data_IF_873397879406
#
_entry.id   IF_873397879406
#
_cell.length_a   1.000
_cell.length_b   1.000
_cell.length_c   1.000
_cell.angle_alpha   90.00
_cell.angle_beta   90.00
_cell.angle_gamma   90.00
#
_symmetry.space_group_name_H-M   'P 1'
#
loop_
_entity.id
_entity.type
_entity.pdbx_description
1 polymer ?
#
# COMPACT_ATOMS: atom_id res chain seq x y z
N UNK A 1 -43.58 -22.84 15.85
CA UNK A 1 -42.99 -23.85 16.95
C UNK A 1 -41.76 -23.63 16.98
N UNK A 2 -41.31 -22.66 18.25
CA UNK A 2 -40.08 -23.01 18.27
C UNK A 2 -38.80 -22.03 18.11
N UNK A 3 -38.81 -20.77 17.98
CA UNK A 3 -37.52 -20.15 18.28
C UNK A 3 -36.89 -21.01 19.36
N UNK A 4 -35.13 -20.75 19.04
CA UNK A 4 -34.63 -21.20 20.26
C UNK A 4 -33.32 -19.72 20.00
N UNK A 5 -33.32 -18.88 20.41
CA UNK A 5 -32.64 -17.55 21.33
C UNK A 5 -31.67 -18.59 22.02
N UNK A 6 -30.22 -18.64 22.24
CA UNK A 6 -29.32 -18.31 22.97
C UNK A 6 -27.83 -17.82 23.14
N UNK A 7 -27.31 -16.35 23.36
CA UNK A 7 -26.42 -15.85 23.61
C UNK A 7 -25.36 -16.58 24.51
N UNK A 8 -23.92 -16.35 24.24
CA UNK A 8 -23.24 -16.68 25.43
C UNK A 8 -21.95 -15.75 25.63
N UNK A 9 -21.50 -14.35 26.78
CA UNK A 9 -20.57 -13.59 25.93
C UNK A 9 -19.50 -14.38 26.79
N UNK A 10 -17.70 -13.84 26.28
CA UNK A 10 -16.98 -13.76 26.94
C UNK A 10 -15.74 -12.70 26.59
N UNK A 11 -15.39 -11.77 26.97
CA UNK A 11 -14.67 -11.65 28.40
C UNK A 11 -13.06 -10.82 27.88
N UNK A 12 -13.15 -9.50 28.11
CA UNK A 12 -11.82 -8.94 27.95
C UNK A 12 -10.44 -9.69 28.35
N UNK A 13 -9.26 -9.40 28.16
CA UNK A 13 -8.50 -10.05 28.58
C UNK A 13 -7.30 -9.06 28.27
N UNK A 14 -7.04 -7.60 28.88
CA UNK A 14 -5.67 -7.11 29.00
C UNK A 14 -4.75 -7.50 29.69
N UNK A 15 -3.35 -7.98 29.69
CA UNK A 15 -2.26 -8.11 30.13
C UNK A 15 -1.16 -7.60 29.85
N UNK A 16 -0.79 -6.23 30.11
CA UNK A 16 0.57 -5.94 30.66
C UNK A 16 1.32 -7.08 30.94
N UNK A 17 2.71 -7.04 30.37
CA UNK A 17 3.76 -7.99 30.86
C UNK A 17 5.00 -6.92 30.29
N UNK A 18 4.85 -6.39 31.83
CA UNK A 18 6.53 -6.12 32.32
C UNK A 18 7.04 -6.74 33.06
N UNK A 19 8.23 -7.68 33.20
CA UNK A 19 9.01 -7.65 34.24
C UNK A 19 10.67 -7.78 33.54
N UNK A 20 11.85 -7.44 34.66
CA UNK A 20 13.16 -6.81 33.78
C UNK A 20 13.76 -7.94 34.73
N UNK A 21 15.38 -7.53 33.74
CA UNK A 21 16.63 -8.31 34.81
C UNK A 21 17.37 -9.57 34.80
N UNK A 22 17.62 -10.31 34.83
CA UNK A 22 18.82 -10.55 35.81
C UNK A 22 20.25 -10.70 34.64
N UNK A 23 21.17 -9.67 35.42
CA UNK A 23 22.69 -10.03 34.71
C UNK A 23 23.70 -11.40 35.86
N UNK A 24 24.45 -11.52 35.21
CA UNK A 24 26.03 -11.88 36.29
C UNK A 24 27.11 -11.92 35.62
N UNK A 25 28.25 -11.38 35.77
CA UNK A 25 29.54 -11.70 35.69
C UNK A 25 30.50 -11.13 34.82
N UNK A 26 32.19 -10.88 35.48
CA UNK A 26 32.43 -10.54 36.67
C UNK A 26 33.50 -9.65 36.86
N UNK A 27 34.62 -8.55 37.58
CA UNK A 27 35.46 -7.62 37.83
C UNK A 27 35.40 -6.41 38.22
N UNK A 28 35.85 -6.57 39.46
CA UNK A 28 35.81 -5.54 40.62
C UNK A 28 37.13 -4.39 40.45
N UNK A 29 36.61 -3.42 40.71
CA UNK A 29 37.38 -2.94 41.11
C UNK A 29 36.70 -1.65 42.22
N UNK A 30 37.48 -1.30 43.39
CA UNK A 30 36.76 -0.01 44.33
C UNK A 30 37.13 1.26 44.51
N UNK A 31 36.21 1.75 43.80
CA UNK A 31 36.31 3.71 44.14
C UNK A 31 34.82 4.10 44.88
N UNK A 32 34.67 4.70 46.20
CA UNK A 32 34.05 5.16 46.54
C UNK A 32 33.65 6.43 46.61
N UNK A 33 32.70 7.34 45.56
CA UNK A 33 33.07 8.86 45.39
C UNK A 33 30.87 9.30 45.62
N UNK A 34 30.80 9.60 46.62
CA UNK A 34 29.47 10.56 47.12
C UNK A 34 28.48 10.73 45.91
N UNK A 35 27.40 10.68 46.15
CA UNK A 35 26.18 10.95 45.51
C UNK A 35 26.09 12.22 45.50
N UNK A 36 25.76 12.56 44.27
CA UNK A 36 24.86 13.75 43.82
C UNK A 36 23.94 13.70 43.06
N UNK A 37 23.09 14.44 43.57
CA UNK A 37 21.05 14.15 42.59
C UNK A 37 21.09 14.21 40.92
N UNK A 38 20.98 13.66 40.60
CA UNK A 38 20.82 13.41 39.10
C UNK A 38 19.65 14.88 38.81
N UNK A 39 20.24 15.60 38.32
CA UNK A 39 19.49 16.35 37.04
C UNK A 39 18.47 15.70 36.40
N UNK A 40 17.21 15.53 36.15
CA UNK A 40 16.74 15.08 35.46
C UNK A 40 17.10 15.77 34.01
N UNK A 41 17.34 14.96 33.12
CA UNK A 41 17.77 15.85 31.46
C UNK A 41 15.56 15.92 30.94
N UNK A 42 15.32 16.81 30.52
CA UNK A 42 14.30 17.10 29.75
C UNK A 42 13.53 15.55 28.93
N UNK A 43 12.69 14.98 28.89
CA UNK A 43 12.50 14.08 27.84
C UNK A 43 12.33 14.82 26.35
N UNK A 44 13.52 13.70 25.56
CA UNK A 44 13.71 13.90 24.30
C UNK A 44 12.29 13.36 23.67
N UNK A 45 11.26 14.44 23.48
CA UNK A 45 10.25 14.20 22.55
C UNK A 45 10.80 13.45 20.80
N UNK A 46 9.94 12.03 21.25
CA UNK A 46 10.65 11.30 19.76
C UNK A 46 10.72 12.37 18.61
N UNK A 47 11.39 11.69 17.62
CA UNK A 47 11.43 12.44 16.55
C UNK A 47 10.38 11.94 15.67
N UNK A 48 9.47 13.54 14.84
CA UNK A 48 8.65 12.86 14.18
C UNK A 48 8.81 11.61 13.44
N UNK A 49 7.72 10.92 13.78
CA UNK A 49 8.08 9.88 12.69
C UNK A 49 8.09 9.86 11.31
N UNK A 50 9.63 9.33 10.87
CA UNK A 50 9.77 10.17 9.35
C UNK A 50 8.87 9.43 8.57
N UNK A 51 7.77 9.94 7.87
CA UNK A 51 6.84 9.66 6.65
C UNK A 51 7.73 9.00 5.83
N UNK A 52 8.07 7.59 5.66
CA UNK A 52 8.59 7.09 4.51
C UNK A 52 7.90 7.53 3.08
N UNK A 53 8.46 9.01 2.80
CA UNK A 53 8.05 9.09 1.41
C UNK A 53 7.87 7.55 0.74
N UNK A 54 7.18 7.55 0.18
CA UNK A 54 6.99 6.18 -0.91
C UNK A 54 7.98 6.27 -1.84
N UNK A 55 9.06 5.50 -2.45
CA UNK A 55 9.89 5.69 -3.28
C UNK A 55 9.16 5.88 -4.57
N UNK A 56 9.91 7.40 -4.93
CA UNK A 56 9.65 8.00 -6.52
C UNK A 56 9.37 7.33 -7.65
N UNK A 57 8.29 7.21 -8.22
CA UNK A 57 8.24 6.03 -9.43
C UNK A 57 8.48 6.44 -10.30
N UNK A 58 9.97 5.70 -11.20
CA UNK A 58 10.28 5.24 -12.28
C UNK A 58 9.98 5.79 -13.31
N UNK A 59 9.75 6.73 -13.97
CA UNK A 59 9.32 6.69 -15.39
C UNK A 59 9.86 6.41 -16.37
N UNK A 60 8.99 5.54 -17.69
CA UNK A 60 9.42 4.85 -18.52
C UNK A 60 8.05 5.01 -19.44
N UNK A 61 9.02 5.14 -20.58
CA UNK A 61 8.26 5.19 -22.14
C UNK A 61 7.33 3.41 -21.57
N UNK A 62 6.42 3.85 -21.76
CA UNK A 62 5.78 1.84 -22.30
C UNK A 62 5.91 1.70 -23.48
N UNK A 63 6.03 0.17 -24.32
CA UNK A 63 5.39 -0.32 -24.72
C UNK A 63 4.55 -1.21 -24.92
N UNK A 64 3.52 -1.57 -26.60
CA UNK A 64 2.28 -2.15 -26.30
C UNK A 64 2.68 -3.23 -26.33
N UNK A 65 3.90 -3.93 -26.32
CA UNK A 65 4.01 -5.38 -25.34
C UNK A 65 4.45 -5.54 -24.21
N UNK A 66 4.84 -4.62 -23.34
CA UNK A 66 4.96 -4.30 -21.92
C UNK A 66 4.00 -4.73 -21.44
N UNK A 67 2.23 -3.99 -21.69
CA UNK A 67 0.83 -3.65 -22.04
C UNK A 67 0.40 -5.49 -21.87
N UNK A 68 0.83 -5.79 -22.93
CA UNK A 68 -0.29 -7.17 -23.15
C UNK A 68 0.73 -8.35 -22.31
N UNK A 69 2.42 -8.32 -22.25
CA UNK A 69 2.90 -8.77 -21.00
C UNK A 69 2.36 -8.80 -19.55
N UNK A 70 2.06 -7.76 -19.10
CA UNK A 70 0.96 -7.18 -17.97
C UNK A 70 -0.12 -7.98 -17.92
N UNK A 71 -1.49 -8.10 -18.89
CA UNK A 71 -2.24 -8.31 -19.23
C UNK A 71 -2.41 -9.81 -18.56
N UNK A 72 -1.35 -10.53 -19.57
CA UNK A 72 -0.97 -11.70 -19.83
C UNK A 72 -0.79 -12.32 -18.70
N UNK A 73 0.09 -11.73 -17.36
CA UNK A 73 0.80 -12.23 -16.72
C UNK A 73 0.17 -12.28 -15.25
N UNK A 74 -0.75 -10.71 -15.08
CA UNK A 74 -1.34 -10.47 -14.26
C UNK A 74 -2.02 -12.07 -13.56
N UNK A 75 -2.85 -12.77 -13.86
CA UNK A 75 -3.51 -13.90 -13.27
C UNK A 75 -2.92 -14.38 -12.46
N UNK A 76 -1.65 -14.87 -13.13
CA UNK A 76 -0.70 -16.02 -12.63
C UNK A 76 0.53 -15.32 -11.64
N UNK A 77 0.93 -13.86 -11.62
CA UNK A 77 0.90 -13.27 -10.69
C UNK A 77 -0.06 -13.20 -9.48
N UNK A 78 -1.19 -12.88 -9.68
CA UNK A 78 -2.19 -12.96 -8.15
C UNK A 78 -2.35 -14.41 -7.32
N UNK A 79 -2.32 -15.53 -8.37
CA UNK A 79 -2.65 -16.59 -8.08
C UNK A 79 -1.08 -16.60 -7.07
N UNK A 80 -0.06 -16.38 -7.19
CA UNK A 80 1.33 -16.62 -6.21
C UNK A 80 1.29 -15.56 -4.92
N UNK A 81 0.56 -13.87 -5.34
CA UNK A 81 0.55 -13.45 -4.47
C UNK A 81 -0.31 -13.52 -3.39
N UNK A 82 -2.10 -14.11 -3.71
CA UNK A 82 -2.58 -14.63 -2.73
C UNK A 82 -2.20 -15.50 -1.72
N UNK A 83 -1.27 -16.21 -1.88
CA UNK A 83 -0.37 -17.20 -0.74
C UNK A 83 0.24 -16.97 -0.40
N UNK A 84 0.62 -15.28 -0.11
CA UNK A 84 1.25 -14.69 0.51
C UNK A 84 1.00 -14.21 1.60
N UNK A 85 0.86 -14.40 2.89
CA UNK A 85 0.56 -14.08 4.15
C UNK A 85 0.76 -12.48 4.42
N UNK A 86 0.06 -11.48 4.77
CA UNK A 86 0.77 -10.22 5.02
C UNK A 86 1.91 -9.60 5.53
N UNK A 87 2.16 -10.57 6.41
CA UNK A 87 3.34 -10.66 7.18
C UNK A 87 4.01 -11.51 7.10
N UNK A 88 4.64 -12.23 6.07
CA UNK A 88 5.54 -13.28 5.44
C UNK A 88 6.79 -12.50 5.39
N UNK A 89 7.66 -13.22 5.31
CA UNK A 89 9.44 -12.26 5.57
C UNK A 89 9.41 -13.01 4.04
N UNK A 90 10.28 -12.05 2.87
CA UNK A 90 10.76 -12.65 1.95
C UNK A 90 11.10 -13.64 1.50
N UNK A 91 10.55 -14.31 0.57
CA UNK A 91 10.95 -15.82 0.48
C UNK A 91 11.50 -16.26 -1.04
N UNK A 92 12.70 -16.72 -1.13
CA UNK A 92 13.13 -16.69 -2.22
C UNK A 92 12.87 -17.43 -3.36
N UNK A 93 11.85 -18.50 -3.21
CA UNK A 93 10.91 -19.21 -3.64
C UNK A 93 9.87 -18.71 -3.97
N UNK A 94 9.11 -17.94 -3.58
CA UNK A 94 7.88 -16.85 -3.97
C UNK A 94 8.56 -15.89 -5.15
N UNK A 95 9.92 -15.39 -5.20
CA UNK A 95 10.65 -14.28 -6.03
C UNK A 95 10.69 -15.16 -7.06
N UNK A 96 11.58 -16.40 -7.08
CA UNK A 96 11.53 -17.22 -8.45
C UNK A 96 10.52 -17.61 -9.11
N UNK A 97 8.94 -17.71 -8.68
CA UNK A 97 8.23 -17.88 -9.41
C UNK A 97 7.09 -17.04 -9.98
N UNK A 98 7.58 -15.52 -9.48
CA UNK A 98 7.08 -14.29 -10.03
C UNK A 98 7.87 -14.19 -10.89
N UNK A 99 9.55 -14.49 -10.76
CA UNK A 99 10.55 -14.07 -11.86
C UNK A 99 10.44 -14.96 -12.63
N UNK A 100 9.62 -16.04 -13.12
CA UNK A 100 9.35 -16.73 -13.95
C UNK A 100 8.11 -16.46 -14.86
N UNK A 101 7.31 -16.34 -14.00
CA UNK A 101 6.18 -15.70 -14.56
C UNK A 101 6.32 -14.57 -15.68
N UNK A 102 6.81 -13.58 -15.24
CA UNK A 102 7.57 -12.14 -15.50
C UNK A 102 8.54 -12.37 -16.69
N UNK A 103 9.13 -13.49 -16.73
CA UNK A 103 9.93 -13.60 -18.15
C UNK A 103 9.63 -14.60 -19.15
N UNK A 104 8.18 -15.66 -18.88
CA UNK A 104 7.46 -16.27 -19.92
C UNK A 104 6.69 -15.11 -20.87
N UNK A 105 6.23 -14.02 -19.62
CA UNK A 105 5.53 -13.02 -20.50
C UNK A 105 6.29 -12.07 -21.25
N UNK A 106 7.57 -12.20 -20.82
CA UNK A 106 8.47 -11.23 -22.15
C UNK A 106 9.08 -10.50 -21.07
N UNK A 107 9.16 -10.00 -20.29
CA UNK A 107 9.94 -9.13 -19.12
C UNK A 107 11.07 -9.86 -18.89
N UNK A 108 12.17 -9.11 -18.42
CA UNK A 108 13.58 -9.85 -17.73
C UNK A 108 13.95 -10.11 -16.14
N UNK A 109 12.52 -9.31 -15.60
CA UNK A 109 12.21 -10.14 -14.49
C UNK A 109 11.12 -9.31 -13.71
N UNK A 110 11.13 -10.24 -12.62
CA UNK A 110 9.57 -9.45 -11.99
C UNK A 110 9.92 -7.89 -11.54
N UNK A 111 11.27 -7.39 -11.60
CA UNK A 111 11.30 -6.03 -11.16
C UNK A 111 10.66 -4.96 -12.12
N UNK A 112 11.30 -5.48 -13.27
CA UNK A 112 10.89 -4.94 -14.93
C UNK A 112 9.03 -4.89 -15.05
N UNK A 113 8.65 -6.01 -14.95
CA UNK A 113 7.13 -6.26 -14.52
C UNK A 113 6.77 -5.04 -13.56
N UNK A 114 7.01 -5.06 -12.53
CA UNK A 114 6.70 -4.00 -11.38
C UNK A 114 6.84 -2.93 -12.00
N UNK A 115 7.85 -2.26 -12.47
CA UNK A 115 8.16 -1.03 -12.93
C UNK A 115 7.13 -0.65 -13.91
N UNK A 116 7.02 -1.42 -14.73
CA UNK A 116 5.50 -1.44 -16.20
C UNK A 116 4.71 -1.24 -15.24
N UNK A 117 4.21 -2.11 -14.23
CA UNK A 117 2.80 -2.22 -13.54
C UNK A 117 2.83 -0.40 -13.13
N UNK A 118 3.57 -0.29 -12.08
CA UNK A 118 3.81 1.29 -11.67
C UNK A 118 3.39 2.26 -12.84
N UNK A 119 3.96 2.30 -13.98
CA UNK A 119 3.82 3.09 -15.10
C UNK A 119 2.31 3.06 -15.62
N UNK A 120 2.20 1.72 -15.71
CA UNK A 120 0.86 1.72 -16.45
C UNK A 120 -0.52 2.32 -15.29
N UNK A 121 0.20 1.97 -13.50
CA UNK A 121 -1.05 2.52 -12.51
C UNK A 121 -1.00 4.16 -12.34
N UNK A 122 0.09 4.26 -12.73
CA UNK A 122 0.35 6.41 -12.28
C UNK A 122 -0.45 6.62 -13.75
N UNK A 123 -0.95 5.74 -14.77
CA UNK A 123 -1.33 7.04 -15.88
C UNK A 123 -2.93 6.30 -15.64
N UNK A 124 -3.31 5.33 -15.43
CA UNK A 124 -4.93 4.52 -15.10
C UNK A 124 -5.32 5.14 -14.31
N UNK A 125 -4.25 5.47 -13.05
CA UNK A 125 -5.21 6.36 -12.09
C UNK A 125 -5.63 8.02 -12.18
N UNK A 126 -5.24 8.33 -13.22
CA UNK A 126 -5.67 9.52 -14.33
C UNK A 126 -6.59 9.81 -14.77
N UNK A 127 -7.61 8.39 -15.32
CA UNK A 127 -8.55 8.18 -15.86
C UNK A 127 -10.15 8.12 -15.15
N UNK A 128 -10.67 9.31 -15.54
CA UNK A 128 -12.60 9.32 -15.29
C UNK A 128 -13.10 8.00 -15.52
N UNK A 129 -13.18 6.71 -14.64
CA UNK A 129 -13.92 5.74 -14.64
C UNK A 129 -15.21 5.81 -15.44
N UNK A 130 -15.96 6.97 -15.42
CA UNK A 130 -17.19 6.89 -15.84
C UNK A 130 -16.75 7.47 -17.84
N UNK A 131 -16.21 7.98 -17.93
CA UNK A 131 -15.68 8.93 -19.00
C UNK A 131 -14.76 8.18 -20.56
N UNK A 132 -14.35 7.04 -19.29
CA UNK A 132 -12.90 7.06 -19.85
C UNK A 132 -11.45 7.88 -20.59
N UNK A 133 -12.11 9.21 -20.35
CA UNK A 133 -10.90 10.34 -20.45
C UNK A 133 -10.09 10.05 -19.67
N UNK A 134 -8.68 10.60 -20.22
CA UNK A 134 -7.28 11.03 -18.96
C UNK A 134 -8.05 12.56 -18.26
N UNK A 135 -8.30 12.60 -17.00
CA UNK A 135 -8.58 14.31 -16.72
C UNK A 135 -7.14 14.62 -15.68
N UNK A 136 -6.36 13.46 -15.25
CA UNK A 136 -5.63 13.79 -14.71
C UNK A 136 -5.97 13.21 -12.95
N UNK A 137 -4.99 12.71 -12.28
CA UNK A 137 -5.18 11.91 -10.89
C UNK A 137 -5.50 13.01 -9.81
N UNK A 138 -5.39 14.28 -9.80
CA UNK A 138 -5.88 15.13 -9.06
C UNK A 138 -7.44 15.60 -9.26
N UNK A 139 -7.77 15.59 -10.39
CA UNK A 139 -8.90 15.62 -10.93
C UNK A 139 -10.21 14.48 -10.43
N UNK A 140 -9.70 13.16 -10.71
CA UNK A 140 -10.19 12.03 -10.49
C UNK A 140 -10.57 11.82 -9.05
N UNK A 141 -9.66 11.79 -8.31
CA UNK A 141 -9.68 12.08 -6.42
C UNK A 141 -10.60 13.54 -5.92
N UNK A 142 -10.48 14.42 -6.63
CA UNK A 142 -11.38 15.32 -6.03
C UNK A 142 -13.16 15.20 -6.90
N UNK A 143 -13.27 14.15 -7.76
CA UNK A 143 -14.27 13.96 -8.41
C UNK A 143 -14.81 12.77 -7.35
N UNK A 144 -14.46 11.88 -7.02
CA UNK A 144 -14.49 10.72 -5.62
C UNK A 144 -14.59 11.05 -4.84
N UNK A 145 -14.15 12.44 -4.31
CA UNK A 145 -14.45 13.25 -2.98
C UNK A 145 -15.92 13.77 -3.31
N UNK A 146 -16.57 14.27 -4.52
CA UNK A 146 -17.60 14.63 -4.53
C UNK A 146 -18.97 13.75 -4.65
N UNK A 147 -18.43 12.57 -5.64
CA UNK A 147 -19.15 11.61 -5.74
C UNK A 147 -19.60 10.57 -4.37
N UNK A 148 -18.68 10.91 -3.16
CA UNK A 148 -18.43 10.00 -1.64
C UNK A 148 -19.17 11.26 -0.89
N UNK A 149 -19.22 12.48 -1.45
CA UNK A 149 -20.29 13.36 -0.90
C UNK A 149 -21.48 13.31 -0.82
N UNK A 150 -22.02 12.94 -2.27
CA UNK A 150 -23.45 13.10 -2.83
C UNK A 150 -23.91 11.58 -2.32
N UNK A 151 -22.93 10.80 -1.88
CA UNK A 151 -23.69 9.31 -1.83
C UNK A 151 -24.38 9.49 -0.29
N UNK A 152 -25.99 8.84 -0.51
CA UNK A 152 -26.73 8.68 0.40
C UNK A 152 -26.73 7.73 1.10
N UNK A 153 -26.74 6.73 0.47
CA UNK A 153 -26.36 5.27 0.90
C UNK A 153 -25.43 5.04 1.92
N UNK A 154 -24.02 5.58 2.13
CA UNK A 154 -22.87 5.54 2.62
C UNK A 154 -23.06 5.73 4.24
N UNK A 155 -22.58 4.81 5.01
CA UNK A 155 -22.85 5.17 6.33
C UNK A 155 -22.28 6.44 6.68
N UNK A 156 -22.66 7.16 7.28
CA UNK A 156 -22.04 8.09 8.10
C UNK A 156 -20.20 7.98 8.31
N UNK A 157 -19.88 6.71 9.42
CA UNK A 157 -18.61 6.41 9.28
C UNK A 157 -17.71 6.24 8.37
N UNK A 158 -18.43 5.53 7.51
CA UNK A 158 -17.74 4.89 5.90
C UNK A 158 -17.14 6.29 5.09
N UNK A 159 -18.71 6.94 5.27
CA UNK A 159 -18.17 8.65 4.22
C UNK A 159 -17.09 9.37 5.01
N UNK A 160 -16.68 9.45 6.12
CA UNK A 160 -16.04 10.01 6.99
C UNK A 160 -14.94 9.36 6.83
N UNK A 161 -14.42 8.15 7.12
CA UNK A 161 -13.45 7.49 6.34
C UNK A 161 -12.61 7.43 5.11
N UNK A 162 -13.80 7.36 4.26
CA UNK A 162 -13.24 7.26 2.75
C UNK A 162 -12.72 8.75 2.30
N UNK A 163 -13.84 9.78 3.26
CA UNK A 163 -13.53 11.29 2.57
C UNK A 163 -11.91 11.55 3.29
N UNK A 164 -11.19 10.79 4.27
CA UNK A 164 -10.78 11.18 5.10
C UNK A 164 -8.53 10.96 4.06
N UNK A 165 -9.50 9.73 3.90
CA UNK A 165 -8.30 8.83 2.70
C UNK A 165 -7.80 9.77 1.63
N UNK A 166 -9.29 10.17 1.09
CA UNK A 166 -8.66 11.10 -0.33
C UNK A 166 -8.29 12.30 -0.02
N UNK A 167 -8.61 13.34 0.79
CA UNK A 167 -8.26 14.09 1.31
C UNK A 167 -6.64 14.32 1.94
N UNK A 168 -6.50 13.12 2.76
CA UNK A 168 -4.80 12.81 2.60
C UNK A 168 -4.22 12.62 1.72
N UNK A 169 -4.68 11.59 0.38
CA UNK A 169 -4.08 11.58 -1.03
C UNK A 169 -4.06 12.84 -1.53
N UNK A 170 -4.72 13.98 -1.75
CA UNK A 170 -4.71 15.30 -2.32
C UNK A 170 -3.41 15.97 -2.13
N UNK A 171 -2.76 15.60 -0.52
CA UNK A 171 -1.74 16.68 -0.18
C UNK A 171 -0.40 16.12 -0.61
N UNK A 172 -0.34 15.01 -1.24
CA UNK A 172 0.58 14.56 -2.02
C UNK A 172 0.37 13.50 -3.07
N UNK A 173 -0.20 14.51 -4.24
CA UNK A 173 -0.87 13.89 -5.49
C UNK A 173 0.31 12.59 -6.41
N UNK A 174 0.24 12.22 -7.29
CA UNK A 174 1.24 11.38 -8.00
C UNK A 174 1.79 12.19 -8.88
N UNK A 175 3.25 11.83 -8.82
CA UNK A 175 3.80 12.35 -10.02
C UNK A 175 3.59 12.66 -11.19
N UNK A 176 3.50 13.99 -11.15
CA UNK A 176 3.32 14.51 -13.08
C UNK A 176 3.63 13.37 -14.07
N UNK A 177 2.96 13.05 -14.99
CA UNK A 177 3.30 11.85 -15.78
C UNK A 177 4.69 12.48 -17.22
N UNK A 178 5.40 11.85 -17.48
CA UNK A 178 6.25 12.65 -18.03
C UNK A 178 6.74 11.95 -19.15
N UNK A 179 6.00 10.21 -19.56
CA UNK A 179 6.14 9.94 -20.82
C UNK A 179 4.34 10.17 -21.39
N UNK A 180 4.62 10.86 -21.62
CA UNK A 180 2.60 11.17 -22.14
C UNK A 180 1.91 10.56 -23.32
N UNK A 181 3.09 9.80 -24.09
CA UNK A 181 2.72 8.41 -25.04
C UNK A 181 1.97 7.59 -24.41
N UNK A 182 1.95 7.72 -23.44
CA UNK A 182 1.73 6.27 -22.12
C UNK A 182 0.24 6.39 -22.13
N UNK A 183 -0.42 7.72 -22.49
CA UNK A 183 -1.38 8.06 -21.97
C UNK A 183 -2.50 7.70 -23.14
N UNK A 184 -2.32 7.69 -24.21
CA UNK A 184 -2.53 7.33 -25.28
C UNK A 184 -2.33 5.60 -25.56
N UNK A 185 -1.43 5.21 -25.02
CA UNK A 185 -1.44 3.33 -25.03
C UNK A 185 -1.96 3.07 -24.06
N UNK A 186 -2.10 3.68 -22.76
CA UNK A 186 -3.14 3.11 -21.58
C UNK A 186 -4.60 3.05 -21.95
N UNK A 187 -5.22 4.36 -22.57
CA UNK A 187 -6.19 4.65 -22.99
C UNK A 187 -6.88 3.29 -23.63
N UNK A 188 -5.76 3.17 -25.04
CA UNK A 188 -5.99 1.93 -26.04
C UNK A 188 -6.56 0.60 -25.37
N UNK A 189 -6.23 0.27 -24.21
CA UNK A 189 -6.07 -0.77 -23.00
C UNK A 189 -6.72 -0.59 -21.90
N UNK A 190 -7.49 0.43 -21.49
CA UNK A 190 -8.04 0.64 -20.62
C UNK A 190 -9.31 -0.16 -19.76
N UNK A 191 -9.97 -0.80 -20.75
CA UNK A 191 -11.35 -1.87 -20.25
C UNK A 191 -10.10 -3.09 -19.64
N UNK A 192 -9.06 -3.83 -19.94
CA UNK A 192 -8.37 -4.26 -19.70
C UNK A 192 -7.52 -4.51 -18.31
N UNK A 193 -6.89 -2.89 -18.48
CA UNK A 193 -5.96 -2.96 -17.25
C UNK A 193 -7.24 -2.14 -16.37
N UNK A 194 -8.34 -1.50 -16.57
CA UNK A 194 -9.19 -1.26 -15.37
C UNK A 194 -9.33 -2.57 -14.40
N UNK A 195 -9.81 -3.84 -15.57
CA UNK A 195 -10.69 -5.45 -14.94
C UNK A 195 -9.16 -5.67 -13.95
N UNK A 196 -7.93 -5.53 -14.43
CA UNK A 196 -6.82 -6.19 -14.17
C UNK A 196 -6.39 -5.60 -13.05
N UNK A 197 -5.71 -4.35 -13.12
CA UNK A 197 -5.21 -3.59 -11.96
C UNK A 197 -5.92 -2.42 -11.55
N UNK A 198 -7.32 -2.07 -11.94
CA UNK A 198 -7.74 -1.41 -11.26
C UNK A 198 -8.39 -1.45 -9.89
N UNK A 199 -8.54 -0.61 -8.87
CA UNK A 199 -8.85 -1.23 -7.09
C UNK A 199 -10.01 -1.59 -7.46
N UNK A 200 -10.37 -2.80 -7.04
CA UNK A 200 -11.71 -3.52 -7.37
C UNK A 200 -12.63 -2.97 -6.07
N UNK A 201 -13.47 -2.50 -6.50
CA UNK A 201 -14.89 -1.80 -5.87
C UNK A 201 -15.40 -2.71 -5.53
N UNK A 202 -14.95 -3.56 -4.36
CA UNK A 202 -15.94 -4.58 -3.93
C UNK A 202 -16.83 -3.93 -2.79
#
# INVERSE_FOLDING_TARGET
MREIFRPAAVALSTACLALALSGISSGEVLAQAKQAPSKQAPAQAAPPSAQQEAPAIKQIALTEKQIEGVLAAQKDVDAITDKIPDNAKPDPKIDAQLDAVAKKNGFASYDEYNTVVDNISLVLGGFDPATKKYVGAEAVLKAQIAQIQADKKMSAKDKKEALADLNEALKSPPPAIENKGNIDLVAKYYDKLAEALGESEE
#
